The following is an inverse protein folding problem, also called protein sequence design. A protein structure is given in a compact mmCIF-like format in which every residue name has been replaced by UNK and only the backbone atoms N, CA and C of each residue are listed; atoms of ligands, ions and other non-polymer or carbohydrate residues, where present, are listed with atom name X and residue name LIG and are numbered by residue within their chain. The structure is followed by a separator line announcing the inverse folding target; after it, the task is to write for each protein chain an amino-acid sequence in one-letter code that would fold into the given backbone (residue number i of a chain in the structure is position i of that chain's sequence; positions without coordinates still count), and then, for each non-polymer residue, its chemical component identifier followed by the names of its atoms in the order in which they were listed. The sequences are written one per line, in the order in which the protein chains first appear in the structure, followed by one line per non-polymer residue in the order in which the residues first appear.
data_IF_831675041724
#
_entry.id   IF_831675041724
#
_cell.length_a   1.000
_cell.length_b   1.000
_cell.length_c   1.000
_cell.angle_alpha   90.00
_cell.angle_beta   90.00
_cell.angle_gamma   90.00
#
_symmetry.space_group_name_H-M   'P 1'
#
loop_
_entity.id
_entity.type
_entity.pdbx_description
1 polymer ?
#
# COMPACT_ATOMS: atom_id res chain seq x y z
N UNK A 1 13.60 16.56 5.48
CA UNK A 1 12.91 15.71 4.67
C UNK A 1 12.92 14.07 4.67
N UNK A 2 14.25 13.96 4.00
CA UNK A 2 14.24 12.11 3.59
C UNK A 2 13.99 11.37 5.35
N UNK A 3 14.50 11.97 6.38
CA UNK A 3 13.60 10.81 7.69
C UNK A 3 12.65 10.73 7.78
N UNK A 4 11.48 11.79 7.30
CA UNK A 4 10.14 11.48 7.66
C UNK A 4 9.75 10.55 6.19
N UNK A 5 10.18 10.55 5.33
CA UNK A 5 10.03 10.13 3.89
C UNK A 5 10.22 8.19 4.37
N UNK A 6 11.46 8.39 4.76
CA UNK A 6 11.84 6.91 4.94
C UNK A 6 11.52 6.35 6.08
N UNK A 7 10.66 7.11 7.42
CA UNK A 7 10.05 6.52 8.09
C UNK A 7 8.65 6.40 8.07
N UNK A 8 7.92 6.83 6.98
CA UNK A 8 6.78 6.60 6.19
C UNK A 8 6.85 5.24 5.39
N UNK A 9 8.10 4.95 4.83
CA UNK A 9 8.12 3.83 4.06
C UNK A 9 8.13 2.39 4.71
N UNK A 10 9.43 2.75 6.04
CA UNK A 10 9.33 1.50 6.91
C UNK A 10 8.64 1.38 7.93
N UNK A 11 7.57 2.37 7.96
CA UNK A 11 6.11 1.85 8.84
C UNK A 11 6.89 2.09 10.29
N UNK A 12 7.23 3.38 10.71
CA UNK A 12 8.30 3.66 12.00
C UNK A 12 7.59 5.28 11.99
N UNK A 13 6.95 5.92 11.31
CA UNK A 13 6.56 7.04 11.12
C UNK A 13 4.96 6.94 12.74
N UNK A 14 5.48 7.54 13.32
CA UNK A 14 4.10 8.21 14.20
C UNK A 14 3.73 9.45 14.01
N UNK A 15 2.42 9.35 14.17
CA UNK A 15 1.35 10.77 13.89
C UNK A 15 0.53 10.99 14.96
N UNK A 16 0.64 12.32 15.64
CA UNK A 16 -0.32 12.49 16.92
C UNK A 16 -1.14 14.03 16.30
N UNK A 17 -2.42 14.15 16.07
CA UNK A 17 -3.48 15.25 16.02
C UNK A 17 -3.58 15.86 16.88
N UNK A 18 -3.78 17.19 17.51
CA UNK A 18 -3.84 17.71 18.26
C UNK A 18 -4.95 19.06 17.86
N UNK A 19 -5.63 18.96 18.94
CA UNK A 19 -6.69 20.30 18.60
C UNK A 19 -6.54 21.39 20.75
N UNK A 20 -7.40 22.39 20.45
CA UNK A 20 -7.07 23.19 21.42
C UNK A 20 -8.48 22.47 22.53
N UNK A 21 -9.13 21.73 22.10
CA UNK A 21 -9.86 20.82 23.05
C UNK A 21 -9.47 19.61 23.49
N UNK A 22 -8.44 18.95 22.57
CA UNK A 22 -7.75 18.23 23.55
C UNK A 22 -6.31 18.29 22.88
N UNK A 23 -5.32 19.25 23.98
CA UNK A 23 -4.20 19.42 24.00
C UNK A 23 -3.06 18.10 23.65
N UNK A 24 -3.41 17.00 24.56
CA UNK A 24 -2.75 15.95 24.72
C UNK A 24 -2.51 15.22 23.44
N UNK A 25 -3.97 15.30 22.50
CA UNK A 25 -3.60 14.83 21.61
C UNK A 25 -5.33 14.17 20.80
N UNK A 26 -5.35 14.77 20.36
CA UNK A 26 -6.93 13.66 20.01
C UNK A 26 -6.76 12.96 18.78
N UNK A 27 -5.74 12.16 18.23
CA UNK A 27 -6.02 10.97 17.37
C UNK A 27 -4.13 10.91 17.04
N UNK A 28 -4.12 9.49 17.35
CA UNK A 28 -2.51 9.22 17.50
C UNK A 28 -2.11 7.75 16.83
N UNK A 29 -1.38 7.10 16.21
CA UNK A 29 -0.86 6.18 16.08
C UNK A 29 0.58 5.75 15.02
N UNK A 30 0.78 4.85 15.21
CA UNK A 30 2.38 4.81 14.02
C UNK A 30 1.27 4.54 12.58
N UNK A 31 2.00 4.75 11.91
CA UNK A 31 1.77 4.89 10.35
C UNK A 31 2.35 3.22 9.88
N UNK A 32 1.31 2.11 9.07
CA UNK A 32 2.41 1.12 8.91
C UNK A 32 1.62 1.61 7.28
N UNK A 33 3.07 1.29 6.29
CA UNK A 33 2.14 0.82 5.01
C UNK A 33 1.55 -0.27 4.54
N UNK A 34 0.18 -0.20 3.71
CA UNK A 34 -0.69 -0.84 3.32
C UNK A 34 -0.24 -1.66 2.73
N UNK A 35 0.08 -3.22 2.47
CA UNK A 35 0.72 -3.90 1.49
C UNK A 35 -0.81 -3.71 -0.25
N UNK A 36 0.37 -3.68 -1.17
CA UNK A 36 -0.79 -3.14 -2.50
C UNK A 36 -1.77 -4.24 -2.72
N UNK A 37 -3.12 -4.15 -3.05
CA UNK A 37 -3.62 -4.80 -3.43
C UNK A 37 -3.38 -5.93 -4.11
N UNK A 38 -3.44 -7.30 -4.28
CA UNK A 38 -3.44 -8.30 -5.18
C UNK A 38 -3.95 -7.98 -7.30
N UNK A 39 -4.28 -7.04 -6.82
CA UNK A 39 -5.15 -6.69 -8.60
C UNK A 39 -3.39 -6.80 -9.66
N UNK A 40 -2.50 -6.21 -9.47
CA UNK A 40 -1.42 -6.64 -9.93
C UNK A 40 -1.30 -8.14 -10.29
N UNK A 41 -1.14 -8.93 -9.39
CA UNK A 41 -0.99 -10.03 -9.43
C UNK A 41 -2.30 -11.04 -10.27
N UNK A 42 -3.81 -10.20 -10.26
CA UNK A 42 -4.25 -10.98 -10.71
C UNK A 42 -4.35 -10.96 -12.14
N UNK A 43 -4.15 -9.24 -12.56
CA UNK A 43 -4.01 -9.36 -14.32
C UNK A 43 -2.83 -9.92 -14.96
N UNK A 44 -1.87 -10.15 -13.85
CA UNK A 44 -1.09 -10.89 -14.33
C UNK A 44 -1.30 -12.39 -14.99
N UNK A 45 -1.99 -13.29 -14.03
CA UNK A 45 -2.73 -14.34 -13.97
C UNK A 45 -3.77 -14.40 -15.40
N UNK A 46 -4.46 -13.03 -14.98
CA UNK A 46 -5.73 -13.16 -16.23
C UNK A 46 -4.94 -13.05 -17.48
N UNK A 47 -3.86 -11.80 -18.12
CA UNK A 47 -3.06 -12.17 -19.33
C UNK A 47 -2.38 -13.50 -19.30
N UNK A 48 -1.50 -13.87 -18.47
CA UNK A 48 -0.87 -15.30 -18.73
C UNK A 48 -2.08 -16.28 -19.16
N UNK A 49 -3.21 -16.70 -18.47
CA UNK A 49 -3.84 -17.30 -19.07
C UNK A 49 -4.88 -16.64 -20.34
N UNK A 50 -4.85 -15.47 -20.34
CA UNK A 50 -4.94 -15.08 -22.37
C UNK A 50 -4.17 -15.39 -23.19
N UNK A 51 -3.29 -15.10 -23.21
CA UNK A 51 -1.73 -15.98 -24.08
C UNK A 51 -1.54 -17.25 -24.17
N UNK A 52 -1.69 -18.36 -22.93
CA UNK A 52 -1.97 -19.64 -23.01
C UNK A 52 -2.88 -20.19 -24.11
N UNK A 53 -4.56 -19.62 -23.68
CA UNK A 53 -5.64 -19.85 -24.46
C UNK A 53 -5.67 -19.27 -25.87
N UNK A 54 -5.14 -18.28 -26.42
CA UNK A 54 -4.65 -17.86 -27.89
C UNK A 54 -3.60 -18.68 -28.52
N UNK A 55 -2.61 -19.07 -27.62
CA UNK A 55 -1.49 -20.37 -28.80
C UNK A 55 -2.36 -21.93 -28.37
N UNK A 56 -2.94 -22.36 -27.95
CA UNK A 56 -3.95 -23.57 -27.99
C UNK A 56 -5.14 -23.36 -29.04
N UNK A 57 -5.61 -22.18 -29.79
CA UNK A 57 -6.14 -21.82 -30.64
C UNK A 57 -5.84 -21.55 -31.81
N UNK A 58 -4.28 -21.32 -31.97
CA UNK A 58 -2.89 -21.28 -33.19
C UNK A 58 -2.75 -22.46 -33.65
N UNK A 59 -2.26 -23.13 -32.80
CA UNK A 59 -1.81 -24.58 -33.16
C UNK A 59 -2.92 -25.99 -33.26
#
# INVERSE_FOLDING_TARGET
EAALSNGLAGGNAYLNIHTTAFPGGEIRGNLAPVPEPTTLGLIGLGLAGFGYARKRVAA
#
